data_IF_812113484792
#
_entry.id   IF_812113484792
#
_cell.length_a   1.000
_cell.length_b   1.000
_cell.length_c   1.000
_cell.angle_alpha   90.00
_cell.angle_beta   90.00
_cell.angle_gamma   90.00
#
_symmetry.space_group_name_H-M   'P 1'
#
loop_
_entity.id
_entity.type
_entity.pdbx_description
1 polymer ?
#
# COMPACT_ATOMS: atom_id res chain seq x y z
N UNK A 1 -8.67 1.04 15.51
CA UNK A 1 -8.49 0.49 13.94
C UNK A 1 -8.55 -0.78 13.94
N UNK A 2 -9.61 -1.47 12.91
CA UNK A 2 -9.91 -2.55 12.98
C UNK A 2 -9.71 -3.15 11.41
N UNK A 3 -7.97 -2.51 10.73
CA UNK A 3 -7.87 -3.00 9.63
C UNK A 3 -7.60 -4.29 9.50
N UNK A 4 -7.00 -5.06 10.37
CA UNK A 4 -6.90 -6.31 10.78
C UNK A 4 -5.72 -5.91 11.97
N UNK A 5 -4.75 -7.42 12.19
CA UNK A 5 -3.41 -7.50 12.79
C UNK A 5 -2.73 -6.60 12.17
N UNK A 6 -1.73 -5.81 13.32
CA UNK A 6 -1.03 -5.00 12.99
C UNK A 6 0.02 -4.80 14.05
N UNK A 7 1.55 -5.07 13.29
CA UNK A 7 2.64 -5.04 14.10
C UNK A 7 2.69 -3.87 15.07
N UNK A 8 2.64 -4.68 16.22
CA UNK A 8 2.80 -3.83 17.31
C UNK A 8 3.75 -3.68 18.20
N UNK A 9 4.89 -4.90 18.05
CA UNK A 9 6.37 -4.89 18.51
C UNK A 9 7.26 -4.69 17.33
N UNK A 10 8.52 -3.69 17.80
CA UNK A 10 9.37 -3.69 16.89
C UNK A 10 9.94 -4.78 16.59
N UNK A 11 10.24 -4.90 15.36
CA UNK A 11 10.99 -6.29 14.45
C UNK A 11 9.78 -7.59 14.42
N UNK A 12 8.51 -7.43 13.99
CA UNK A 12 7.47 -8.10 14.11
C UNK A 12 7.04 -7.61 12.59
N UNK A 13 6.40 -8.47 11.80
CA UNK A 13 5.75 -8.68 10.79
C UNK A 13 4.31 -9.39 11.19
N UNK A 14 3.28 -9.01 10.15
CA UNK A 14 2.05 -9.37 10.12
C UNK A 14 1.73 -9.69 8.53
N UNK A 15 1.32 -11.07 8.68
CA UNK A 15 0.69 -11.25 7.07
C UNK A 15 -0.47 -10.46 6.91
N UNK A 16 -0.62 -10.35 5.54
CA UNK A 16 -1.73 -9.88 4.58
C UNK A 16 -1.92 -10.81 3.83
N UNK A 17 -3.03 -11.25 3.54
CA UNK A 17 -3.56 -12.08 2.08
C UNK A 17 -4.58 -10.59 0.89
N UNK A 18 -3.99 -10.66 -0.13
CA UNK A 18 -5.08 -10.18 -1.21
C UNK A 18 -5.45 -11.45 -1.70
N UNK A 19 -6.44 -10.98 -2.37
CA UNK A 19 -7.27 -11.75 -3.33
C UNK A 19 -7.95 -11.06 -4.56
N UNK A 20 -7.04 -11.40 -5.46
CA UNK A 20 -7.96 -10.55 -6.78
C UNK A 20 -8.45 -11.08 -7.32
N UNK A 21 -10.50 -10.97 -7.32
CA UNK A 21 -11.11 -11.38 -7.96
C UNK A 21 -11.35 -10.84 -9.40
N UNK A 22 -11.64 -11.75 -10.07
CA UNK A 22 -12.48 -11.29 -11.39
C UNK A 22 -13.80 -11.73 -11.60
N UNK A 23 -14.74 -11.16 -11.83
CA UNK A 23 -16.03 -11.90 -12.45
C UNK A 23 -16.77 -12.54 -10.93
N UNK A 24 -16.60 -12.90 -10.22
CA UNK A 24 -16.77 -13.38 -8.74
C UNK A 24 -15.37 -14.83 -9.02
N UNK A 25 -14.36 -15.20 -9.77
CA UNK A 25 -13.49 -16.27 -9.58
C UNK A 25 -11.82 -15.49 -8.85
N UNK A 26 -11.88 -16.63 -8.67
CA UNK A 26 -10.16 -15.51 -8.10
C UNK A 26 -9.13 -16.06 -9.34
N UNK A 27 -8.73 -15.14 -9.20
CA UNK A 27 -7.77 -14.71 -10.51
C UNK A 27 -6.13 -14.76 -9.86
N UNK A 28 -5.88 -14.42 -8.74
CA UNK A 28 -4.86 -14.51 -8.20
C UNK A 28 -4.22 -14.18 -6.36
N UNK A 29 -3.99 -14.86 -5.33
CA UNK A 29 -3.53 -14.92 -4.17
C UNK A 29 -1.90 -14.32 -4.36
N UNK A 30 -1.85 -13.44 -3.29
CA UNK A 30 -0.52 -12.76 -3.02
C UNK A 30 -0.39 -12.88 -1.45
N UNK A 31 0.12 -12.99 -0.86
CA UNK A 31 0.56 -12.68 0.34
C UNK A 31 2.00 -11.55 0.58
N UNK A 32 1.82 -10.67 1.33
CA UNK A 32 2.31 -9.66 1.82
C UNK A 32 2.50 -10.00 3.63
N UNK A 33 3.40 -9.23 3.89
CA UNK A 33 3.89 -8.78 5.27
C UNK A 33 3.81 -7.58 5.78
N UNK A 34 3.26 -6.73 6.21
CA UNK A 34 3.09 -5.64 6.78
C UNK A 34 4.28 -5.68 8.38
N UNK A 35 5.37 -5.50 7.88
CA UNK A 35 6.32 -5.54 9.03
C UNK A 35 6.72 -3.83 9.75
N UNK A 36 7.26 -3.68 11.02
CA UNK A 36 7.50 -2.73 11.98
C UNK A 36 9.41 -2.99 12.01
N UNK A 37 9.84 -2.16 11.61
CA UNK A 37 11.27 -2.10 11.80
C UNK A 37 11.68 -1.51 13.28
N UNK A 38 12.62 -0.51 13.68
CA UNK A 38 12.53 -0.09 14.83
C UNK A 38 12.05 1.30 14.79
N UNK A 39 11.26 1.29 16.25
CA UNK A 39 9.79 2.03 16.06
C UNK A 39 8.37 2.23 15.28
N UNK A 40 8.20 3.05 15.82
CA UNK A 40 6.02 3.06 15.25
C UNK A 40 5.70 3.19 14.01
N UNK A 41 7.09 4.12 13.20
CA UNK A 41 7.15 4.72 12.03
C UNK A 41 8.02 4.28 10.94
N UNK A 42 8.79 3.61 11.57
CA UNK A 42 9.30 2.21 10.33
C UNK A 42 8.45 1.23 9.93
N UNK A 43 7.69 1.52 9.03
CA UNK A 43 7.13 0.38 8.21
C UNK A 43 7.52 -0.01 7.28
N UNK A 44 7.05 -1.16 6.69
CA UNK A 44 7.58 -1.75 5.34
C UNK A 44 6.69 -2.78 5.13
N UNK A 45 6.23 -2.84 4.15
CA UNK A 45 5.36 -3.76 2.89
C UNK A 45 6.69 -4.58 2.40
N UNK A 46 6.69 -5.52 2.74
CA UNK A 46 7.69 -6.90 1.93
C UNK A 46 6.87 -7.76 1.36
N UNK A 47 6.66 -7.44 -0.07
CA UNK A 47 6.09 -7.85 -0.77
C UNK A 47 6.76 -9.17 -1.56
N UNK A 48 7.46 -10.06 -0.54
CA UNK A 48 8.34 -11.08 -1.12
C UNK A 48 9.37 -10.82 -2.34
N UNK A 49 10.64 -11.64 -3.09
CA UNK A 49 11.75 -11.87 -4.14
C UNK A 49 12.62 -10.35 -3.53
N UNK A 50 12.24 -9.82 -2.68
CA UNK A 50 13.43 -9.00 -1.76
C UNK A 50 12.80 -7.62 -2.23
N UNK A 51 11.64 -7.36 -2.69
CA UNK A 51 10.90 -6.36 -2.79
C UNK A 51 10.73 -5.28 -1.39
N UNK A 52 10.88 -4.48 -0.89
CA UNK A 52 10.08 -4.24 0.60
C UNK A 52 9.48 -2.54 -0.28
N UNK A 53 9.09 -2.23 0.51
CA UNK A 53 8.10 -1.14 0.08
C UNK A 53 7.98 -0.10 1.17
N UNK A 54 8.92 1.07 1.51
CA UNK A 54 8.61 1.80 2.77
C UNK A 54 7.20 2.33 2.89
N UNK A 55 6.79 2.40 4.14
CA UNK A 55 5.09 2.45 4.03
C UNK A 55 5.29 3.66 5.27
N UNK A 56 4.25 4.55 5.46
CA UNK A 56 3.76 5.47 7.07
C UNK A 56 2.42 5.34 6.90
N UNK A 57 2.02 5.48 8.06
CA UNK A 57 0.63 6.29 8.40
C UNK A 57 0.96 7.28 8.25
N UNK A 58 -0.33 8.34 7.99
CA UNK A 58 -0.47 9.60 7.60
C UNK A 58 -2.31 9.57 8.34
N UNK A 59 -2.40 9.83 9.87
CA UNK A 59 -3.68 10.36 10.21
C UNK A 59 -4.07 8.47 10.19
N UNK A 60 -5.19 8.07 9.33
CA UNK A 60 -5.32 6.77 9.07
C UNK A 60 -5.43 6.26 7.96
N UNK A 61 -4.70 6.86 7.06
CA UNK A 61 -3.87 6.34 5.84
C UNK A 61 -2.71 5.96 6.03
N UNK A 62 -2.63 4.29 5.34
CA UNK A 62 -1.26 3.91 4.82
C UNK A 62 -0.97 4.41 3.52
N UNK A 63 0.10 5.05 3.26
CA UNK A 63 1.04 5.33 2.24
C UNK A 63 2.21 4.54 1.86
N UNK A 64 2.26 4.06 0.89
CA UNK A 64 3.51 3.70 0.41
C UNK A 64 3.84 4.13 -1.53
N UNK A 65 4.72 4.80 -1.20
CA UNK A 65 5.27 5.38 -2.76
C UNK A 65 6.20 4.30 -3.17
N UNK A 66 6.48 3.95 -4.56
CA UNK A 66 7.25 3.25 -4.88
C UNK A 66 7.72 3.65 -6.72
N UNK A 67 8.94 3.04 -7.18
CA UNK A 67 9.01 3.07 -8.22
C UNK A 67 8.43 1.78 -9.22
N UNK A 68 8.51 2.06 -10.59
CA UNK A 68 7.90 1.12 -11.40
C UNK A 68 8.14 1.46 -12.60
N UNK A 69 9.33 1.14 -13.12
CA UNK A 69 9.96 1.66 -14.44
C UNK A 69 9.88 3.53 -14.34
N UNK A 70 9.58 4.11 -15.28
CA UNK A 70 9.38 5.39 -15.30
C UNK A 70 8.26 6.42 -14.62
N UNK A 71 7.63 5.44 -13.81
CA UNK A 71 6.47 6.01 -12.96
C UNK A 71 6.79 6.21 -11.40
N UNK A 72 6.25 6.88 -10.66
CA UNK A 72 6.20 6.98 -9.14
C UNK A 72 4.61 6.91 -9.20
N UNK A 73 4.49 6.04 -8.40
CA UNK A 73 3.15 5.43 -7.52
C UNK A 73 3.17 5.81 -6.32
N UNK A 74 1.78 6.33 -5.81
CA UNK A 74 1.51 6.14 -4.30
C UNK A 74 0.43 5.64 -4.14
N UNK A 75 0.56 4.43 -3.51
CA UNK A 75 -0.23 3.56 -2.98
C UNK A 75 -1.07 4.17 -1.24
N UNK A 76 -2.18 4.60 -1.45
CA UNK A 76 -2.86 4.93 -0.28
C UNK A 76 -4.22 4.46 -0.16
N UNK A 77 -3.76 3.40 1.44
CA UNK A 77 -5.15 2.46 1.60
C UNK A 77 -5.85 3.18 2.44
N UNK A 78 -6.82 2.97 2.96
CA UNK A 78 -7.74 3.13 4.79
C UNK A 78 -8.72 2.52 4.43
N UNK A 79 -9.23 2.19 5.85
CA UNK A 79 -10.35 1.42 6.37
C UNK A 79 -11.86 2.46 6.71
N UNK A 80 -12.76 2.50 5.71
CA UNK A 80 -14.19 3.55 5.75
C UNK A 80 -15.17 2.34 6.14
N UNK A 81 -15.30 1.89 7.35
CA UNK A 81 -16.70 1.14 7.51
C UNK A 81 -15.70 -0.02 7.74
N UNK A 82 -16.42 -0.84 6.88
CA UNK A 82 -16.42 -2.70 6.28
C UNK A 82 -15.51 -2.17 5.00
N UNK A 83 -15.48 -1.33 4.24
CA UNK A 83 -14.85 -1.16 3.03
C UNK A 83 -13.01 -0.55 3.16
N UNK A 84 -12.13 -1.29 2.64
CA UNK A 84 -10.68 -0.91 2.56
C UNK A 84 -10.99 -0.63 1.20
N UNK A 85 -10.37 0.76 1.56
CA UNK A 85 -10.09 1.43 0.27
C UNK A 85 -8.85 1.67 0.17
N UNK A 86 -8.49 1.26 -1.78
CA UNK A 86 -7.00 1.79 -1.84
C UNK A 86 -7.08 2.71 -3.48
N UNK A 87 -6.14 3.37 -3.02
CA UNK A 87 -6.21 4.43 -3.82
C UNK A 87 -4.82 4.63 -4.66
N UNK A 88 -4.44 4.49 -6.15
CA UNK A 88 -3.10 4.75 -6.52
C UNK A 88 -2.96 6.20 -7.32
N UNK A 89 -2.37 6.61 -7.10
CA UNK A 89 -1.92 7.76 -7.64
C UNK A 89 -0.50 7.26 -8.76
N UNK A 90 -0.93 7.68 -9.95
CA UNK A 90 0.20 7.44 -11.14
C UNK A 90 1.06 8.37 -11.12
N UNK A 91 2.19 9.15 -11.68
CA UNK A 91 2.85 10.10 -11.56
C UNK A 91 3.68 9.55 -12.74
N UNK A 92 4.27 10.37 -13.59
CA UNK A 92 5.71 9.87 -14.29
C UNK A 92 6.80 10.71 -13.40
N UNK A 93 7.75 9.63 -13.27
CA UNK A 93 8.97 10.01 -12.73
C UNK A 93 9.45 10.56 -13.35
N UNK A 94 10.18 12.25 -12.50
CA UNK A 94 11.19 12.72 -13.50
C UNK A 94 12.09 12.72 -12.50
N UNK A 95 13.51 13.55 -13.25
CA UNK A 95 14.91 12.78 -12.63
C UNK A 95 14.87 14.43 -11.52
N UNK A 96 15.15 14.54 -10.02
CA UNK A 96 15.58 15.85 -9.20
C UNK A 96 15.76 16.99 -10.12
N UNK A 97 15.45 18.17 -9.65
CA UNK A 97 16.26 19.92 -10.24
C UNK A 97 16.26 20.11 -8.49
N UNK A 98 17.57 21.03 -9.03
CA UNK A 98 17.36 22.26 -8.40
C UNK A 98 15.88 23.36 -7.98
N UNK A 99 15.22 22.76 -6.66
CA UNK A 99 14.06 23.98 -6.67
C UNK A 99 12.60 23.10 -6.45
N UNK A 100 11.74 23.39 -6.62
CA UNK A 100 10.16 22.91 -6.44
C UNK A 100 10.19 22.27 -8.09
N UNK A 101 9.87 21.03 -7.99
CA UNK A 101 9.37 20.63 -8.81
C UNK A 101 8.01 19.96 -8.81
N UNK A 102 7.35 20.49 -10.07
CA UNK A 102 5.77 19.74 -9.98
C UNK A 102 5.26 18.55 -10.72
N UNK A 103 5.33 18.11 -9.95
CA UNK A 103 4.26 16.24 -10.38
C UNK A 103 3.32 16.40 -10.90
N UNK A 104 2.67 15.64 -11.89
CA UNK A 104 1.36 15.66 -12.52
C UNK A 104 1.20 14.47 -12.84
N UNK A 105 0.11 14.16 -11.90
CA UNK A 105 -1.10 13.10 -12.11
C UNK A 105 -1.27 12.83 -13.36
N UNK A 106 -0.65 11.43 -13.90
CA UNK A 106 -1.39 10.83 -15.14
C UNK A 106 -2.82 9.74 -14.65
N UNK A 107 -2.95 9.49 -14.02
CA UNK A 107 -4.05 8.46 -13.57
C UNK A 107 -3.95 8.01 -12.30
N UNK A 108 -5.15 7.92 -11.80
CA UNK A 108 -5.97 7.53 -10.59
C UNK A 108 -6.48 6.33 -10.84
N UNK A 109 -6.32 5.06 -10.18
CA UNK A 109 -7.22 4.29 -9.81
C UNK A 109 -7.14 3.72 -8.34
N UNK A 110 -8.37 3.28 -8.24
CA UNK A 110 -9.25 3.31 -6.81
C UNK A 110 -9.96 1.78 -6.84
N UNK A 111 -9.67 0.85 -5.98
CA UNK A 111 -9.94 -0.28 -5.47
C UNK A 111 -11.12 -0.25 -4.16
N UNK A 112 -12.02 -0.81 -4.08
CA UNK A 112 -12.72 -0.87 -3.15
C UNK A 112 -12.90 -2.40 -2.67
N UNK A 113 -11.98 -2.95 -1.42
CA UNK A 113 -12.12 -4.05 -1.05
C UNK A 113 -13.23 -4.54 0.07
N UNK A 114 -14.51 -4.92 -0.21
CA UNK A 114 -15.26 -5.31 0.82
C UNK A 114 -14.90 -6.36 1.54
N UNK A 115 -15.45 -6.72 2.97
CA UNK A 115 -15.05 -8.02 3.65
C UNK A 115 -16.69 -8.67 3.24
N UNK A 116 -16.16 -9.82 2.65
CA UNK A 116 -17.58 -11.01 2.27
C UNK A 116 -17.86 -11.20 3.46
N UNK A 117 -19.02 -11.09 4.15
CA UNK A 117 -19.49 -11.50 5.56
C UNK A 117 -19.71 -13.20 5.22
N UNK A 118 -19.04 -13.63 6.14
CA UNK A 118 -19.58 -15.26 6.33
C UNK A 118 -20.99 -15.29 7.34
#
# INVERSE_FOLDING_TARGET
MEIGPYPTSDNTCTVWRNTYLQGGEVQAVKDYRLCRGQGADDLVIDEGDDVKLETRWIGDVLVTPFKYDNLLLISSTRLRGDILEEEIVIIDDKPAIKGVQSMHTRAIQRIELKRVKS
#
